data_IF_614387521746
#
_entry.id   IF_614387521746
#
_cell.length_a   1.000
_cell.length_b   1.000
_cell.length_c   1.000
_cell.angle_alpha   90.00
_cell.angle_beta   90.00
_cell.angle_gamma   90.00
#
_symmetry.space_group_name_H-M   'P 1'
#
loop_
_entity.id
_entity.type
_entity.pdbx_description
1 polymer ?
#
# COMPACT_ATOMS: atom_id res chain seq x y z
N UNK A 1 1.04 1.48 -25.05
CA UNK A 1 0.10 1.61 -24.46
C UNK A 1 0.33 0.28 -23.40
N UNK A 2 0.40 0.48 -22.35
CA UNK A 2 0.69 -0.39 -21.13
C UNK A 2 -0.56 -0.96 -20.21
N UNK A 3 -0.89 -2.11 -20.85
CA UNK A 3 -2.14 -2.56 -20.55
C UNK A 3 -2.31 -2.86 -19.21
N UNK A 4 -1.06 -3.64 -18.81
CA UNK A 4 -0.60 -4.53 -17.72
C UNK A 4 -0.73 -3.36 -16.43
N UNK A 5 -0.19 -2.25 -16.40
CA UNK A 5 -0.05 -1.36 -15.30
C UNK A 5 -1.80 -1.38 -15.24
N UNK A 6 -1.83 -0.74 -16.22
CA UNK A 6 -4.19 0.18 -16.04
C UNK A 6 -4.99 -0.99 -15.18
N UNK A 7 -4.36 -2.51 -15.67
CA UNK A 7 -5.17 -3.94 -15.17
C UNK A 7 -4.27 -4.02 -13.24
N UNK A 8 -3.63 -3.42 -13.50
CA UNK A 8 -2.99 -3.43 -11.75
C UNK A 8 -3.64 -2.42 -11.03
N UNK A 9 -3.59 -1.34 -10.85
CA UNK A 9 -4.40 0.25 -10.78
C UNK A 9 -5.60 -0.45 -10.32
N UNK A 10 -6.33 -1.21 -11.22
CA UNK A 10 -8.25 -1.50 -11.12
C UNK A 10 -8.34 -2.25 -10.45
N UNK A 11 -7.10 -3.61 -10.36
CA UNK A 11 -6.88 -4.01 -9.12
C UNK A 11 -6.86 -3.58 -7.84
N UNK A 12 -5.49 -2.66 -7.39
CA UNK A 12 -5.71 -2.03 -6.73
C UNK A 12 -6.96 -1.61 -5.78
N UNK A 13 -7.79 -0.80 -7.37
CA UNK A 13 -8.92 0.34 -6.57
C UNK A 13 -10.05 -0.63 -5.97
N UNK A 14 -10.08 -2.13 -6.49
CA UNK A 14 -11.01 -3.03 -5.80
C UNK A 14 -10.71 -3.79 -4.67
N UNK A 15 -9.45 -4.15 -4.21
CA UNK A 15 -8.59 -4.40 -2.91
C UNK A 15 -9.29 -3.28 -2.14
N UNK A 16 -8.67 -1.63 -2.41
CA UNK A 16 -9.20 -0.77 -1.48
C UNK A 16 -10.79 -0.92 -1.12
N UNK A 17 -11.31 -1.29 -2.24
CA UNK A 17 -12.81 -0.96 -1.83
C UNK A 17 -13.37 -2.46 -1.02
N UNK A 18 -12.89 -3.50 -1.07
CA UNK A 18 -12.64 -4.62 -0.55
C UNK A 18 -12.48 -4.24 1.18
N UNK A 19 -11.35 -3.45 1.12
CA UNK A 19 -10.61 -3.29 2.29
C UNK A 19 -11.98 -2.36 3.04
N UNK A 20 -12.10 -1.19 2.52
CA UNK A 20 -13.30 -0.59 3.69
C UNK A 20 -14.35 -1.01 3.66
N UNK A 21 -15.23 -1.77 2.59
CA UNK A 21 -16.62 -3.44 2.97
C UNK A 21 -16.23 -4.28 4.37
N UNK A 22 -14.77 -4.51 4.11
CA UNK A 22 -14.14 -5.47 5.25
C UNK A 22 -13.68 -4.46 6.45
N UNK A 23 -13.45 -3.31 6.85
CA UNK A 23 -13.72 -2.26 7.99
C UNK A 23 -15.28 -2.75 8.59
N UNK A 24 -16.06 -2.39 7.31
CA UNK A 24 -17.96 -2.49 7.85
C UNK A 24 -18.34 -3.66 8.57
N UNK A 25 -18.03 -4.96 7.91
CA UNK A 25 -17.94 -6.02 8.54
C UNK A 25 -17.37 -6.20 9.67
N UNK A 26 -16.22 -6.15 9.34
CA UNK A 26 -15.65 -6.18 11.02
C UNK A 26 -16.25 -5.37 12.22
N UNK A 27 -16.44 -4.02 12.19
CA UNK A 27 -17.05 -3.09 12.87
C UNK A 27 -18.65 -3.70 13.35
N UNK A 28 -19.36 -4.45 12.45
CA UNK A 28 -20.39 -5.48 12.56
C UNK A 28 -20.46 -6.63 13.39
N UNK A 29 -19.30 -7.03 13.49
CA UNK A 29 -19.22 -8.64 14.11
C UNK A 29 -19.45 -9.49 12.96
N UNK A 30 -19.29 -9.72 12.25
CA UNK A 30 -19.54 -10.27 10.95
C UNK A 30 -18.31 -10.95 10.64
N UNK A 31 -16.96 -10.31 10.66
CA UNK A 31 -15.60 -10.76 10.68
C UNK A 31 -14.69 -10.79 11.67
N UNK A 32 -14.07 -11.82 12.46
CA UNK A 32 -13.37 -11.92 13.32
C UNK A 32 -12.24 -12.08 13.09
N UNK A 33 -11.73 -12.89 11.88
CA UNK A 33 -10.12 -12.88 11.59
C UNK A 33 -9.81 -11.60 10.96
N UNK A 34 -8.38 -11.26 11.81
CA UNK A 34 -7.73 -10.24 11.79
C UNK A 34 -6.46 -10.26 10.21
N UNK A 35 -5.97 -11.49 10.28
CA UNK A 35 -5.43 -12.11 8.92
C UNK A 35 -5.90 -11.24 7.80
N UNK A 36 -7.53 -11.33 7.62
CA UNK A 36 -8.41 -10.94 6.15
C UNK A 36 -7.39 -9.76 6.11
N UNK A 37 -7.67 -8.89 6.78
CA UNK A 37 -7.27 -7.46 7.07
C UNK A 37 -5.97 -6.79 6.66
N UNK A 38 -5.08 -7.78 7.32
CA UNK A 38 -3.59 -7.83 6.76
C UNK A 38 -2.78 -8.35 5.70
N UNK A 39 -3.56 -9.20 5.41
CA UNK A 39 -3.55 -9.73 3.52
C UNK A 39 -4.24 -8.91 2.83
N UNK A 40 -5.29 -8.74 2.59
CA UNK A 40 -5.65 -7.13 2.03
C UNK A 40 -5.04 -5.86 1.51
N UNK A 41 -4.51 -5.42 2.78
CA UNK A 41 -3.35 -4.30 3.09
C UNK A 41 -1.98 -4.67 2.25
N UNK A 42 -1.60 -6.41 2.20
CA UNK A 42 -0.11 -6.61 1.34
C UNK A 42 -1.12 -6.91 0.12
N UNK A 43 -1.75 -7.26 -0.29
CA UNK A 43 -2.31 -7.47 -1.03
C UNK A 43 -2.47 -6.23 -2.32
N UNK A 44 -2.82 -4.77 -1.88
CA UNK A 44 -2.71 -3.75 -2.31
C UNK A 44 -1.69 -3.38 -2.45
N UNK A 45 -0.41 -3.47 -1.81
CA UNK A 45 0.79 -2.51 -1.26
C UNK A 45 2.03 -3.82 -2.93
N UNK A 46 1.22 -5.24 -2.95
CA UNK A 46 2.14 -6.04 -4.18
C UNK A 46 1.51 -5.21 -5.29
N UNK A 47 0.05 -4.86 -5.72
CA UNK A 47 -0.62 -4.56 -6.88
C UNK A 47 -0.24 -3.27 -7.15
N UNK A 48 0.33 -2.53 -6.11
CA UNK A 48 1.35 -1.28 -6.68
C UNK A 48 2.69 -1.16 -7.19
N UNK A 49 3.06 -2.27 -6.54
CA UNK A 49 4.72 -2.11 -6.72
C UNK A 49 4.74 -3.11 -8.13
N UNK A 50 3.89 -3.63 -8.54
CA UNK A 50 3.55 -4.52 -9.61
C UNK A 50 2.88 -3.12 -10.44
N UNK A 51 2.33 -2.47 -10.49
CA UNK A 51 1.59 -1.72 -11.60
C UNK A 51 2.96 -0.75 -11.91
N UNK A 52 3.58 0.12 -10.65
CA UNK A 52 5.10 0.57 -10.50
C UNK A 52 6.29 -0.08 -11.96
N UNK A 53 6.10 -1.43 -11.49
CA UNK A 53 7.64 -2.40 -12.26
C UNK A 53 7.30 -2.58 -13.45
N UNK A 54 5.80 -2.80 -14.36
CA UNK A 54 5.49 -2.91 -15.43
C UNK A 54 4.92 -1.54 -16.00
N UNK A 55 5.07 -0.17 -15.58
CA UNK A 55 4.80 0.82 -16.36
C UNK A 55 6.41 1.50 -16.62
N UNK A 56 6.24 1.48 -18.20
CA UNK A 56 7.60 1.45 -18.86
C UNK A 56 8.46 3.24 -18.14
N UNK A 57 9.49 2.65 -18.13
CA UNK A 57 10.88 4.12 -17.80
C UNK A 57 10.56 5.26 -18.06
N UNK A 58 9.75 5.67 -17.65
CA UNK A 58 10.23 7.49 -17.48
C UNK A 58 10.53 7.83 -16.32
N UNK A 59 10.58 6.44 -15.05
CA UNK A 59 11.25 6.22 -13.73
C UNK A 59 12.30 5.97 -13.75
N UNK A 60 13.21 6.44 -14.16
CA UNK A 60 14.41 6.60 -13.80
C UNK A 60 15.04 7.77 -13.08
N UNK A 61 13.76 8.87 -12.87
CA UNK A 61 14.02 10.11 -11.73
C UNK A 61 13.49 10.26 -10.99
N UNK A 62 12.51 8.95 -10.26
CA UNK A 62 12.03 9.25 -8.90
C UNK A 62 12.19 8.45 -8.23
N UNK A 63 13.20 7.34 -8.10
CA UNK A 63 13.00 6.43 -7.10
C UNK A 63 14.85 7.73 -6.75
N UNK A 64 15.69 8.07 -7.50
CA UNK A 64 16.72 8.93 -6.62
C UNK A 64 16.07 10.15 -5.60
N UNK A 65 14.91 10.40 -5.81
CA UNK A 65 14.31 11.33 -5.25
C UNK A 65 13.83 11.17 -3.63
N UNK A 66 13.34 9.73 -3.39
CA UNK A 66 12.89 9.44 -2.41
C UNK A 66 13.58 9.12 -0.87
N UNK A 67 13.79 10.27 -0.42
CA UNK A 67 14.28 10.24 1.21
C UNK A 67 13.70 9.10 1.90
N UNK A 68 14.54 7.98 2.15
CA UNK A 68 14.47 6.37 2.68
C UNK A 68 15.06 7.13 4.10
N UNK A 69 14.12 7.89 4.87
CA UNK A 69 14.66 8.84 6.25
C UNK A 69 13.39 8.02 7.02
N UNK A 70 13.03 6.78 7.41
CA UNK A 70 12.73 6.39 9.11
C UNK A 70 13.66 6.74 10.21
N UNK A 71 12.29 8.41 10.53
CA UNK A 71 12.83 8.80 11.87
C UNK A 71 12.25 8.07 12.73
N UNK A 72 13.32 7.10 13.03
CA UNK A 72 13.17 7.14 14.46
C UNK A 72 13.55 7.31 15.64
N UNK A 73 12.28 7.54 16.36
CA UNK A 73 12.49 7.90 17.85
C UNK A 73 13.70 8.36 18.54
N UNK A 74 13.83 9.62 18.52
CA UNK A 74 15.47 10.10 19.79
C UNK A 74 15.69 11.07 19.44
N UNK A 75 14.69 11.83 19.58
CA UNK A 75 15.25 13.70 19.62
C UNK A 75 15.03 13.69 21.43
N UNK A 76 15.99 13.30 22.42
CA UNK A 76 15.93 14.83 23.27
C UNK A 76 15.18 13.57 24.71
N UNK A 77 16.34 12.93 25.09
CA UNK A 77 16.47 12.72 26.22
C UNK A 77 17.94 13.56 26.49
N UNK A 78 18.09 14.63 26.61
CA UNK A 78 19.11 15.22 27.02
C UNK A 78 19.38 16.96 27.55
N UNK A 79 19.81 17.72 28.26
CA UNK A 79 19.08 18.67 28.72
C UNK A 79 17.99 19.47 29.53
N UNK A 80 18.32 18.57 31.13
CA UNK A 80 19.26 19.18 31.88
C UNK A 80 19.41 20.89 31.40
#
# INVERSE_FOLDING_TARGET
ENMLACSFDIARTVARRTERRMITLMRKGMIQNPHVFAYLNRLSDLLFVLSRYYEPVSRKLAYEQAPSGRRTSLARKRES
#
